data_IF_417055902329
#
_entry.id   IF_417055902329
#
_cell.length_a   1.000
_cell.length_b   1.000
_cell.length_c   1.000
_cell.angle_alpha   90.00
_cell.angle_beta   90.00
_cell.angle_gamma   90.00
#
_symmetry.space_group_name_H-M   'P 1'
#
loop_
_entity.id
_entity.type
_entity.pdbx_description
1 polymer ?
#
# COMPACT_ATOMS: atom_id res chain seq x y z
N UNK A 1 15.56 -17.49 4.42
CA UNK A 1 14.31 -16.32 5.03
C UNK A 1 13.44 -16.27 3.81
N UNK A 2 12.14 -16.32 4.39
CA UNK A 2 10.92 -16.19 3.58
C UNK A 2 9.92 -15.08 3.69
N UNK A 3 9.49 -14.24 2.60
CA UNK A 3 8.91 -13.48 3.02
C UNK A 3 7.19 -13.95 2.56
N UNK A 4 6.46 -12.99 3.02
CA UNK A 4 4.80 -12.91 2.50
C UNK A 4 4.38 -11.61 2.43
N UNK A 5 3.08 -11.79 1.34
CA UNK A 5 2.57 -10.37 0.80
C UNK A 5 1.20 -11.18 1.12
N UNK A 6 0.59 -9.62 1.99
CA UNK A 6 -0.58 -9.47 1.97
C UNK A 6 -1.47 -8.66 1.76
N UNK A 7 -2.41 -9.18 0.68
CA UNK A 7 -2.81 -8.14 0.09
C UNK A 7 -4.63 -7.77 0.69
N UNK A 8 -4.35 -6.43 0.51
CA UNK A 8 -5.52 -5.70 0.94
C UNK A 8 -6.85 -4.71 -0.10
N UNK A 9 -7.65 -5.82 -0.09
CA UNK A 9 -8.81 -5.48 -1.16
C UNK A 9 -9.93 -4.39 -0.44
N UNK A 10 -10.62 -3.50 -1.21
CA UNK A 10 -12.15 -3.47 -0.63
C UNK A 10 -12.34 -1.96 -1.16
N UNK A 11 -13.10 -1.42 -1.21
CA UNK A 11 -14.04 -0.02 -1.51
C UNK A 11 -13.34 0.89 -1.04
N UNK A 12 -12.72 2.23 -1.91
CA UNK A 12 -12.66 3.42 -0.97
C UNK A 12 -13.50 3.44 0.85
N UNK A 13 -12.28 4.20 1.45
CA UNK A 13 -12.96 4.18 3.03
C UNK A 13 -13.44 2.68 3.96
N UNK A 14 -13.20 1.48 3.33
CA UNK A 14 -13.17 0.53 3.52
C UNK A 14 -12.75 -0.05 4.76
N UNK A 15 -11.63 0.83 5.27
CA UNK A 15 -10.60 0.33 6.37
C UNK A 15 -9.14 -0.15 6.09
N UNK A 16 -8.85 -0.11 4.84
CA UNK A 16 -7.89 -0.86 4.43
C UNK A 16 -6.23 -0.15 4.53
N UNK A 17 -5.90 0.64 4.96
CA UNK A 17 -5.06 1.81 5.81
C UNK A 17 -5.27 1.75 7.16
N UNK A 18 -5.84 2.01 7.69
CA UNK A 18 -6.51 1.23 8.96
C UNK A 18 -5.88 -0.10 9.39
N UNK A 19 -6.55 -0.70 8.62
CA UNK A 19 -5.62 -2.53 9.12
C UNK A 19 -4.58 -2.79 8.74
N UNK A 20 -3.91 -2.12 7.36
CA UNK A 20 -2.60 -2.38 7.20
C UNK A 20 -1.65 -1.72 8.40
N UNK A 21 -1.68 -0.68 8.84
CA UNK A 21 -1.16 0.37 9.69
C UNK A 21 -0.85 -0.41 11.03
N UNK A 22 -1.95 -1.13 11.23
CA UNK A 22 -2.30 -1.45 12.69
C UNK A 22 -1.81 -2.84 12.69
N UNK A 23 -1.71 -3.63 11.81
CA UNK A 23 -1.17 -4.92 11.30
C UNK A 23 0.88 -4.53 11.46
N UNK A 24 0.55 -4.15 10.54
CA UNK A 24 2.62 -3.49 10.65
C UNK A 24 2.96 -2.80 12.26
N UNK A 25 2.23 -2.68 13.36
CA UNK A 25 2.41 -2.13 14.08
C UNK A 25 2.97 -3.49 14.95
N UNK A 26 1.76 -4.20 15.40
CA UNK A 26 1.69 -5.83 15.55
C UNK A 26 3.22 -6.58 15.32
N UNK A 27 3.01 -6.28 13.96
CA UNK A 27 4.25 -7.01 13.54
C UNK A 27 5.68 -6.37 14.19
N UNK A 28 5.99 -5.01 13.98
CA UNK A 28 6.76 -4.70 15.09
C UNK A 28 7.22 -4.55 16.16
N UNK A 29 6.37 -4.89 17.10
CA UNK A 29 6.02 -5.41 18.75
C UNK A 29 6.33 -6.68 18.30
N UNK A 30 6.37 -7.58 17.79
CA UNK A 30 7.03 -9.12 17.42
C UNK A 30 8.30 -9.39 17.04
N UNK A 31 8.62 -7.69 16.55
CA UNK A 31 10.27 -8.11 15.73
C UNK A 31 10.38 -8.21 14.24
N UNK A 32 9.60 -8.47 13.57
CA UNK A 32 8.84 -8.87 12.64
C UNK A 32 9.05 -7.26 11.78
N UNK A 33 9.70 -7.68 10.47
CA UNK A 33 10.20 -6.73 9.38
C UNK A 33 9.04 -6.69 8.76
N UNK A 34 8.02 -5.43 8.60
CA UNK A 34 7.19 -5.38 7.62
C UNK A 34 6.76 -4.06 6.87
N UNK A 35 6.71 -3.74 5.90
CA UNK A 35 6.60 -3.12 4.87
C UNK A 35 5.16 -2.39 4.48
N UNK A 36 4.46 -1.58 4.52
CA UNK A 36 3.02 -0.90 3.92
C UNK A 36 3.42 -0.54 2.23
N UNK A 37 2.81 -0.97 1.14
CA UNK A 37 2.85 -0.57 -0.03
C UNK A 37 1.42 -0.36 -0.50
N UNK A 38 1.50 1.24 -0.12
CA UNK A 38 0.35 1.96 -0.62
C UNK A 38 0.09 2.81 -1.68
N UNK A 39 -1.09 2.42 -2.75
CA UNK A 39 -0.81 2.89 -3.97
C UNK A 39 -1.05 4.70 -4.21
N UNK A 40 -1.59 5.67 -2.86
CA UNK A 40 -1.72 6.53 -3.03
C UNK A 40 -0.11 7.26 -2.61
N UNK A 41 0.12 6.67 -1.46
CA UNK A 41 2.31 6.91 -1.39
C UNK A 41 2.81 6.93 -2.61
N UNK A 42 2.59 5.81 -3.13
CA UNK A 42 3.60 5.27 -4.47
C UNK A 42 3.33 6.25 -5.52
N UNK A 43 2.12 6.86 -5.50
CA UNK A 43 1.72 7.70 -6.70
C UNK A 43 2.54 9.19 -6.81
N UNK A 44 2.21 9.67 -5.37
CA UNK A 44 3.47 10.54 -4.90
C UNK A 44 5.34 10.62 -5.56
N UNK A 45 5.22 9.18 -4.99
CA UNK A 45 6.96 8.99 -5.22
C UNK A 45 7.25 9.04 -6.35
N UNK A 46 6.08 8.09 -7.31
CA UNK A 46 6.55 7.99 -8.85
C UNK A 46 6.18 9.13 -9.71
N UNK A 47 5.43 10.49 -9.29
CA UNK A 47 5.16 11.36 -9.95
C UNK A 47 3.62 11.22 -10.67
N UNK A 48 2.66 10.28 -10.25
CA UNK A 48 1.72 10.05 -10.70
C UNK A 48 0.45 10.30 -10.46
N UNK A 49 0.12 11.99 -10.01
CA UNK A 49 -0.61 12.44 -9.30
C UNK A 49 -1.56 13.02 -9.99
N UNK A 50 -1.54 12.64 -11.64
CA UNK A 50 -3.12 13.82 -12.04
C UNK A 50 -4.30 13.25 -12.30
N UNK A 51 -4.03 11.40 -12.00
CA UNK A 51 -4.69 10.39 -11.64
C UNK A 51 -5.86 10.71 -13.46
N UNK A 52 -5.67 11.31 -14.41
CA UNK A 52 -5.97 11.08 -15.71
C UNK A 52 -5.69 9.59 -16.47
N UNK A 53 -6.23 9.32 -17.56
CA UNK A 53 -5.92 7.95 -17.72
C UNK A 53 -4.71 7.37 -18.55
N UNK A 54 -3.56 8.55 -19.09
CA UNK A 54 -1.94 8.01 -19.22
C UNK A 54 -1.63 8.47 -18.05
N UNK A 55 -1.63 9.11 -16.77
CA UNK A 55 -0.86 8.75 -15.73
C UNK A 55 -1.66 7.45 -14.84
N UNK A 56 -2.90 6.94 -14.89
CA UNK A 56 -3.29 5.81 -14.71
C UNK A 56 -2.53 4.72 -15.48
N UNK A 57 -2.10 4.53 -16.66
CA UNK A 57 -1.52 3.87 -17.14
C UNK A 57 -0.21 3.59 -17.38
N UNK A 58 0.45 4.71 -17.22
CA UNK A 58 1.73 4.75 -16.54
C UNK A 58 1.86 3.73 -14.76
N UNK A 59 1.65 3.97 -14.22
CA UNK A 59 1.00 3.60 -12.81
C UNK A 59 0.68 1.97 -12.88
N UNK A 60 0.09 2.19 -13.86
CA UNK A 60 -0.62 0.10 -13.51
C UNK A 60 0.13 -0.44 -15.11
N UNK A 61 1.13 -0.03 -15.64
CA UNK A 61 1.59 -0.66 -16.35
C UNK A 61 3.20 -1.67 -15.62
#
# INVERSE_FOLDING_TARGET
MSGVVVWLTGLPASGKTTLATRLQQRLAEARVACVILDSDAMRDALGATAYDPADRDAFYA
#
